data_IF_700887426226
#
_entry.id   IF_700887426226
#
_cell.length_a   1.000
_cell.length_b   1.000
_cell.length_c   1.000
_cell.angle_alpha   90.00
_cell.angle_beta   90.00
_cell.angle_gamma   90.00
#
_symmetry.space_group_name_H-M   'P 1'
#
loop_
_entity.id
_entity.type
_entity.pdbx_description
1 polymer ?
#
# COMPACT_ATOMS: atom_id res chain seq x y z
N UNK A 1 4.67 -54.85 31.15
CA UNK A 1 5.39 -55.75 30.00
C UNK A 1 5.59 -54.75 28.95
N UNK A 2 6.60 -53.72 28.86
CA UNK A 2 6.35 -53.17 27.53
C UNK A 2 7.45 -53.17 26.56
N UNK A 3 7.43 -53.25 25.41
CA UNK A 3 8.09 -54.00 24.71
C UNK A 3 8.38 -52.84 23.54
N UNK A 4 10.35 -52.28 23.54
CA UNK A 4 10.81 -51.69 22.96
C UNK A 4 10.97 -51.86 21.85
N UNK A 5 10.59 -51.18 20.55
CA UNK A 5 10.50 -51.40 19.27
C UNK A 5 12.25 -50.01 18.84
N UNK A 6 12.98 -50.80 18.26
CA UNK A 6 14.40 -50.35 17.89
C UNK A 6 14.05 -50.24 16.10
N UNK A 7 13.99 -48.92 16.04
CA UNK A 7 14.40 -48.31 14.18
C UNK A 7 15.86 -48.57 13.98
N UNK A 8 16.26 -49.02 13.03
CA UNK A 8 17.54 -49.55 12.63
C UNK A 8 18.01 -48.32 11.13
N UNK A 9 18.82 -47.30 11.14
CA UNK A 9 19.28 -46.96 10.40
C UNK A 9 19.52 -45.35 9.49
N UNK A 10 19.70 -44.52 10.38
CA UNK A 10 19.59 -43.04 9.69
C UNK A 10 21.43 -42.15 10.46
N UNK A 11 21.75 -42.29 9.86
CA UNK A 11 23.24 -41.60 10.27
C UNK A 11 23.31 -40.18 9.42
N UNK A 12 23.24 -38.92 10.18
CA UNK A 12 23.89 -37.61 9.99
C UNK A 12 24.77 -37.50 10.54
N UNK A 13 26.02 -36.83 10.18
CA UNK A 13 27.30 -36.05 10.27
C UNK A 13 26.90 -34.79 10.32
N UNK A 14 27.21 -33.58 10.78
CA UNK A 14 27.14 -32.59 10.77
C UNK A 14 29.00 -32.40 11.12
N UNK A 15 29.30 -31.00 10.64
CA UNK A 15 30.35 -29.89 10.81
C UNK A 15 29.56 -28.93 11.47
N UNK A 16 30.49 -28.15 12.44
CA UNK A 16 30.09 -27.47 13.11
C UNK A 16 30.02 -25.91 11.88
N UNK A 17 29.03 -25.45 11.76
CA UNK A 17 28.58 -23.98 11.40
C UNK A 17 28.06 -23.90 9.64
N UNK A 18 27.46 -25.10 9.13
CA UNK A 18 26.54 -24.99 8.03
C UNK A 18 25.52 -25.22 8.11
N UNK A 19 24.16 -24.60 7.34
CA UNK A 19 22.90 -24.91 7.46
C UNK A 19 21.71 -25.45 6.77
N UNK A 20 22.79 -26.27 5.71
CA UNK A 20 22.49 -27.32 4.81
C UNK A 20 22.42 -28.58 4.60
N UNK A 21 21.10 -29.51 4.58
CA UNK A 21 21.14 -30.66 4.98
C UNK A 21 20.92 -31.43 3.12
N UNK A 22 21.85 -32.23 2.94
CA UNK A 22 21.70 -33.24 1.80
C UNK A 22 21.02 -34.37 1.85
N UNK A 23 20.20 -34.55 1.19
CA UNK A 23 19.22 -36.46 1.32
C UNK A 23 20.35 -36.63 0.54
N UNK A 24 20.68 -38.61 0.83
CA UNK A 24 21.32 -39.46 -0.50
C UNK A 24 20.36 -40.15 -0.57
N UNK A 25 19.60 -40.87 -1.05
CA UNK A 25 18.73 -41.84 -1.27
C UNK A 25 19.15 -42.82 -1.49
N UNK A 26 19.42 -43.84 -0.89
CA UNK A 26 20.22 -45.46 -1.15
C UNK A 26 18.72 -46.21 -1.56
N UNK A 27 18.54 -46.85 -2.58
CA UNK A 27 17.68 -47.27 -3.78
C UNK A 27 18.11 -48.83 -2.75
N UNK A 28 17.67 -49.72 -1.94
CA UNK A 28 17.74 -51.21 -2.21
C UNK A 28 16.44 -52.02 -2.41
N UNK A 29 16.57 -52.55 -4.09
CA UNK A 29 15.32 -53.24 -4.14
C UNK A 29 15.50 -54.67 -3.76
N UNK A 30 14.34 -55.42 -3.26
CA UNK A 30 14.35 -56.42 -2.72
C UNK A 30 13.07 -57.19 -3.54
N UNK A 31 13.55 -57.84 -4.44
CA UNK A 31 12.27 -59.06 -5.12
C UNK A 31 12.93 -59.92 -4.63
N UNK A 32 11.21 -60.43 -3.95
CA UNK A 32 11.15 -62.37 -3.31
C UNK A 32 9.90 -62.61 -4.27
N UNK A 33 10.32 -63.89 -4.41
CA UNK A 33 10.03 -65.22 -5.05
C UNK A 33 8.26 -65.83 -4.28
N UNK A 34 6.97 -65.35 -4.64
CA UNK A 34 5.51 -66.25 -4.56
C UNK A 34 4.85 -65.32 -5.15
N UNK A 35 4.34 -65.59 -6.23
CA UNK A 35 3.26 -65.01 -6.88
C UNK A 35 2.08 -64.43 -6.32
N UNK A 36 1.87 -63.80 -5.55
CA UNK A 36 0.17 -62.81 -5.22
C UNK A 36 0.81 -61.81 -5.46
N UNK A 37 -0.13 -60.63 -6.09
CA UNK A 37 0.13 -58.95 -6.28
C UNK A 37 -0.87 -58.87 -4.85
N UNK A 38 -0.38 -58.22 -3.87
CA UNK A 38 -0.86 -57.49 -2.83
C UNK A 38 -0.69 -55.93 -3.17
N UNK A 39 -1.23 -55.15 -3.90
CA UNK A 39 -1.58 -53.86 -4.01
C UNK A 39 -2.60 -53.57 -3.07
N UNK A 40 -2.05 -52.38 -2.16
CA UNK A 40 -3.16 -51.27 -1.45
C UNK A 40 -3.06 -52.22 -0.25
N UNK A 41 -2.31 -51.65 0.74
CA UNK A 41 -2.74 -51.03 2.48
C UNK A 41 -1.31 -50.46 3.40
N UNK A 42 -1.17 -49.35 3.03
CA UNK A 42 0.14 -48.70 3.91
C UNK A 42 -0.08 -47.52 3.43
N UNK A 43 -1.45 -46.92 3.80
CA UNK A 43 -1.32 -45.88 4.02
C UNK A 43 -2.54 -44.70 4.60
N UNK A 44 -3.04 -45.75 6.25
CA UNK A 44 -3.91 -45.42 6.88
C UNK A 44 -3.11 -45.22 8.42
N UNK A 45 -2.40 -45.36 8.26
CA UNK A 45 -2.13 -45.56 10.03
C UNK A 45 -0.32 -44.76 10.75
N UNK A 46 -0.09 -43.25 9.60
CA UNK A 46 0.73 -42.36 10.06
C UNK A 46 0.09 -41.06 10.31
N UNK A 47 -1.16 -41.10 11.14
CA UNK A 47 -2.37 -40.17 11.32
C UNK A 47 -1.78 -40.02 12.40
N UNK A 48 -0.97 -39.88 13.43
CA UNK A 48 -0.32 -39.93 14.32
C UNK A 48 0.94 -39.55 14.68
N UNK A 49 1.13 -38.34 15.61
CA UNK A 49 2.31 -37.60 15.80
C UNK A 49 3.26 -36.92 15.07
N UNK A 50 2.25 -36.11 14.12
CA UNK A 50 2.68 -34.90 13.63
C UNK A 50 2.37 -33.79 14.85
N UNK A 51 2.66 -34.02 16.15
CA UNK A 51 2.69 -32.18 16.61
C UNK A 51 2.48 -31.21 16.09
N UNK A 52 1.61 -30.54 15.39
CA UNK A 52 1.78 -29.43 14.54
C UNK A 52 1.82 -28.20 15.38
N UNK A 53 3.03 -28.03 16.01
CA UNK A 53 3.53 -26.21 16.14
C UNK A 53 2.95 -25.37 15.29
N UNK A 54 2.29 -25.29 16.18
CA UNK A 54 1.21 -23.86 15.41
C UNK A 54 2.32 -22.84 15.23
N UNK A 55 3.12 -22.44 14.21
CA UNK A 55 4.03 -21.22 14.22
C UNK A 55 3.08 -20.39 14.20
N UNK A 56 3.32 -19.79 15.80
CA UNK A 56 2.62 -18.46 15.75
C UNK A 56 3.18 -17.47 14.31
N UNK A 57 2.36 -17.55 13.22
CA UNK A 57 2.40 -16.60 12.75
C UNK A 57 2.58 -15.21 13.49
N UNK A 58 3.93 -14.48 13.75
CA UNK A 58 3.43 -13.66 14.15
C UNK A 58 3.03 -12.13 13.47
N UNK A 59 1.63 -11.77 13.89
CA UNK A 59 1.31 -10.58 12.93
C UNK A 59 2.27 -9.75 12.92
N UNK A 60 2.65 -9.86 11.51
CA UNK A 60 3.17 -8.80 11.48
C UNK A 60 2.83 -7.29 11.28
N UNK A 61 2.51 -6.36 12.24
CA UNK A 61 1.78 -5.38 12.32
C UNK A 61 2.40 -4.43 11.17
N UNK A 62 1.19 -3.69 10.98
CA UNK A 62 1.45 -2.33 10.17
C UNK A 62 2.25 -1.24 10.94
N UNK A 63 3.28 -0.82 10.04
CA UNK A 63 4.33 0.53 10.15
C UNK A 63 3.44 1.78 10.93
N UNK A 64 2.09 1.47 11.28
CA UNK A 64 1.44 3.06 10.79
C UNK A 64 1.73 3.73 12.68
N UNK A 65 2.27 5.41 11.77
CA UNK A 65 2.40 6.43 13.38
C UNK A 65 1.48 7.39 13.01
N UNK A 66 0.47 7.60 14.11
CA UNK A 66 -0.42 8.45 14.04
C UNK A 66 0.39 9.72 13.68
N UNK A 67 1.08 10.20 14.46
CA UNK A 67 1.93 11.56 14.23
C UNK A 67 2.57 11.71 12.73
N UNK A 68 2.61 10.93 12.05
CA UNK A 68 3.27 10.60 10.45
C UNK A 68 1.70 10.64 9.92
N UNK A 69 0.77 10.34 10.09
CA UNK A 69 -0.51 10.19 9.48
C UNK A 69 -1.41 11.68 9.49
N UNK A 70 -0.82 12.13 10.62
CA UNK A 70 -1.15 13.52 10.81
C UNK A 70 -0.44 14.59 10.22
N UNK A 71 0.84 14.63 9.88
CA UNK A 71 1.95 15.41 8.88
C UNK A 71 2.07 15.15 7.74
N UNK A 72 1.68 14.24 7.26
CA UNK A 72 1.56 13.54 5.76
C UNK A 72 -0.05 14.11 5.43
N UNK A 73 -1.29 14.56 6.44
CA UNK A 73 -2.53 15.22 6.22
C UNK A 73 -2.18 16.90 5.88
N UNK A 74 -1.24 17.47 6.73
CA UNK A 74 -0.92 18.75 6.73
C UNK A 74 -0.21 19.40 5.65
N UNK A 75 1.06 18.03 5.27
CA UNK A 75 1.44 18.71 3.84
C UNK A 75 0.48 18.54 2.50
N UNK A 76 -0.40 17.25 2.69
CA UNK A 76 -1.13 17.40 1.04
C UNK A 76 -2.11 18.33 1.26
N UNK A 77 -2.13 19.02 2.26
CA UNK A 77 -2.83 20.50 2.31
C UNK A 77 -2.02 21.36 2.08
N UNK A 78 -0.77 21.30 2.26
CA UNK A 78 0.15 22.43 1.90
C UNK A 78 0.38 22.03 0.63
N UNK A 79 0.70 21.05 0.10
CA UNK A 79 0.31 21.21 -1.71
C UNK A 79 -0.63 22.00 -2.35
N UNK A 80 -1.23 22.45 -1.99
CA UNK A 80 -2.42 23.53 -2.71
C UNK A 80 -1.48 24.31 -2.68
N UNK A 81 -1.19 24.88 -1.80
CA UNK A 81 -0.39 26.34 -1.58
C UNK A 81 0.41 26.34 -3.40
N UNK A 82 -0.17 27.97 -4.02
CA UNK A 82 0.44 28.22 -5.19
C UNK A 82 1.75 28.96 -4.86
N UNK A 83 1.72 30.01 -3.82
CA UNK A 83 2.69 30.52 -3.27
C UNK A 83 3.73 30.46 -3.27
N UNK A 84 4.82 30.26 -3.61
CA UNK A 84 6.25 29.60 -2.99
C UNK A 84 6.85 29.84 -1.79
N UNK A 85 6.51 31.14 -1.45
CA UNK A 85 7.00 31.69 -0.11
C UNK A 85 5.87 31.35 0.93
N UNK A 86 4.77 31.34 0.60
CA UNK A 86 3.47 30.67 1.96
C UNK A 86 4.15 29.48 1.72
N UNK A 87 4.20 28.70 0.76
CA UNK A 87 4.19 27.19 1.39
C UNK A 87 5.82 26.92 1.54
N UNK A 88 6.87 27.30 1.32
CA UNK A 88 7.94 27.56 2.36
C UNK A 88 7.99 28.04 3.94
N UNK A 89 6.96 28.69 4.17
CA UNK A 89 6.61 29.35 5.69
C UNK A 89 5.75 27.92 5.81
N UNK A 90 4.70 27.71 5.24
CA UNK A 90 4.11 26.67 6.04
C UNK A 90 4.85 25.93 6.07
N UNK A 91 5.61 24.77 5.49
CA UNK A 91 6.30 23.55 5.21
C UNK A 91 7.60 23.87 6.50
N UNK A 92 8.37 25.18 6.91
CA UNK A 92 8.96 25.78 7.87
C UNK A 92 8.14 25.22 9.01
N UNK A 93 7.06 25.84 9.35
CA UNK A 93 6.29 25.65 10.61
C UNK A 93 5.76 24.25 11.04
N UNK A 94 6.03 23.32 10.08
CA UNK A 94 6.11 21.63 9.82
C UNK A 94 7.54 21.24 10.52
N UNK A 95 8.26 21.91 10.78
CA UNK A 95 9.59 21.62 10.48
C UNK A 95 10.06 20.98 9.44
N UNK A 96 9.74 21.45 8.21
CA UNK A 96 10.44 21.06 6.60
C UNK A 96 11.08 21.87 6.53
N UNK A 97 11.94 21.61 5.14
CA UNK A 97 13.01 22.40 4.11
C UNK A 97 11.80 21.87 2.77
N UNK A 98 10.95 23.23 2.18
CA UNK A 98 10.61 22.99 0.82
C UNK A 98 12.15 22.67 -0.23
N UNK A 99 12.35 21.69 -0.87
CA UNK A 99 13.21 21.10 -2.06
C UNK A 99 12.98 22.05 -3.17
N UNK A 100 14.01 22.60 -3.74
CA UNK A 100 13.54 23.52 -5.17
C UNK A 100 12.97 22.63 -6.40
N UNK A 101 13.42 21.23 -6.73
CA UNK A 101 13.39 20.19 -7.77
C UNK A 101 12.30 21.03 -7.77
N UNK A 102 11.40 20.89 -9.28
CA UNK A 102 9.90 21.25 -9.77
C UNK A 102 9.42 19.68 -9.81
N UNK A 103 8.45 19.74 -9.59
CA UNK A 103 7.29 18.62 -9.43
C UNK A 103 5.93 18.90 -10.02
N UNK A 104 6.22 19.59 -11.42
CA UNK A 104 4.98 19.89 -12.38
C UNK A 104 4.87 19.74 -13.49
N UNK A 105 3.71 19.40 -14.42
CA UNK A 105 3.49 19.43 -15.92
C UNK A 105 2.09 19.99 -16.33
N UNK A 106 2.28 21.06 -16.93
CA UNK A 106 1.43 22.12 -17.12
C UNK A 106 0.36 21.41 -18.54
N UNK A 107 0.72 20.22 -18.72
CA UNK A 107 -0.31 19.24 -19.97
C UNK A 107 -1.18 18.80 -19.22
N UNK A 108 -0.49 17.90 -18.25
CA UNK A 108 -1.29 16.83 -17.54
C UNK A 108 -2.07 17.59 -16.34
N UNK A 109 -1.51 19.08 -16.13
CA UNK A 109 -1.81 19.63 -14.75
C UNK A 109 -1.46 19.10 -13.33
N UNK A 110 -0.30 18.26 -13.40
CA UNK A 110 0.17 17.62 -12.35
C UNK A 110 1.13 18.45 -11.81
N UNK A 111 0.89 18.50 -10.07
CA UNK A 111 1.51 19.12 -9.11
C UNK A 111 1.59 19.05 -8.10
N UNK A 112 3.13 18.54 -7.60
CA UNK A 112 3.49 18.40 -6.19
C UNK A 112 4.59 19.08 -5.53
N UNK A 113 5.41 18.49 -4.68
CA UNK A 113 6.18 18.94 -4.01
C UNK A 113 7.59 17.97 -3.33
N UNK A 114 8.27 18.25 -2.80
CA UNK A 114 9.57 17.28 -1.96
C UNK A 114 10.02 18.40 -1.29
N UNK A 115 9.41 17.47 0.49
CA UNK A 115 10.13 18.94 1.27
C UNK A 115 10.79 17.36 2.29
N UNK A 116 11.89 18.10 3.39
CA UNK A 116 12.54 17.03 3.65
C UNK A 116 13.03 17.92 5.00
N UNK A 117 13.59 17.32 6.01
CA UNK A 117 14.44 17.67 7.05
C UNK A 117 15.31 16.32 7.62
N UNK A 118 15.96 16.50 8.82
CA UNK A 118 16.84 15.31 9.00
C UNK A 118 16.40 14.54 8.69
N UNK A 119 15.28 14.01 9.40
CA UNK A 119 15.01 12.50 9.87
C UNK A 119 14.09 12.08 8.54
N UNK A 120 13.20 12.78 7.56
CA UNK A 120 12.36 12.62 6.61
C UNK A 120 12.73 13.16 5.32
N UNK A 121 12.09 12.29 4.22
CA UNK A 121 11.88 12.98 2.97
C UNK A 121 10.77 12.52 2.85
N UNK A 122 9.71 13.46 2.04
CA UNK A 122 8.45 13.65 1.61
C UNK A 122 7.99 14.33 0.36
N UNK A 123 7.54 13.16 -0.69
CA UNK A 123 6.94 13.35 -1.52
C UNK A 123 5.41 14.32 -1.60
N UNK A 124 4.36 15.21 -1.98
CA UNK A 124 3.42 15.68 -1.60
C UNK A 124 2.54 15.88 -3.08
N UNK A 125 1.70 14.97 -4.08
CA UNK A 125 1.26 15.42 -4.90
C UNK A 125 -0.06 16.12 -4.49
N UNK A 126 -0.33 17.59 -5.30
CA UNK A 126 -1.90 18.01 -5.12
C UNK A 126 -2.66 17.29 -5.85
N UNK A 127 -3.82 17.36 -5.23
CA UNK A 127 -5.44 17.02 -6.38
C UNK A 127 -5.90 17.87 -6.93
N UNK A 128 -6.96 17.74 -7.77
CA UNK A 128 -7.62 18.73 -8.55
C UNK A 128 -8.80 19.43 -8.22
N UNK A 129 -8.96 20.95 -8.27
CA UNK A 129 -9.55 21.62 -7.66
C UNK A 129 -10.84 22.04 -8.38
N UNK A 130 -10.61 21.61 -9.23
CA UNK A 130 -11.91 21.24 -10.41
C UNK A 130 -12.88 19.79 -10.10
N UNK A 131 -12.79 19.51 -8.97
CA UNK A 131 -13.70 18.34 -8.70
C UNK A 131 -14.45 17.94 -9.05
N UNK A 132 -15.22 19.04 -9.56
CA UNK A 132 -16.85 18.58 -9.80
C UNK A 132 -17.01 18.31 -11.33
N UNK A 133 -16.18 18.51 -12.47
CA UNK A 133 -16.09 18.58 -13.72
C UNK A 133 -15.51 16.74 -13.97
N UNK A 134 -14.04 16.49 -13.07
CA UNK A 134 -13.82 15.41 -13.04
C UNK A 134 -14.63 14.31 -12.52
N UNK A 135 -15.74 14.75 -11.53
CA UNK A 135 -16.63 13.86 -11.13
C UNK A 135 -17.94 13.29 -11.91
N UNK A 136 -18.33 14.53 -12.77
CA UNK A 136 -19.37 14.34 -13.72
C UNK A 136 -18.88 13.47 -15.23
N UNK A 137 -17.59 13.02 -15.20
CA UNK A 137 -17.13 12.35 -16.18
C UNK A 137 -16.22 11.10 -15.79
N UNK A 138 -16.72 10.29 -14.14
CA UNK A 138 -16.82 8.93 -13.65
C UNK A 138 -17.41 8.27 -14.48
N UNK A 139 -17.93 8.40 -15.24
CA UNK A 139 -18.85 7.48 -16.10
C UNK A 139 -17.89 7.00 -17.22
N UNK A 140 -16.78 7.79 -17.30
CA UNK A 140 -15.83 7.58 -18.61
C UNK A 140 -14.67 6.67 -17.87
N UNK A 141 -14.08 6.87 -16.79
CA UNK A 141 -13.28 5.67 -16.04
C UNK A 141 -13.04 4.46 -16.35
N UNK A 142 -14.25 3.48 -16.97
CA UNK A 142 -13.71 2.27 -17.38
C UNK A 142 -13.12 1.99 -18.45
N UNK A 143 -13.14 3.40 -19.73
CA UNK A 143 -12.73 3.36 -20.64
C UNK A 143 -11.32 3.43 -20.76
N UNK A 144 -10.75 4.23 -19.62
CA UNK A 144 -9.51 4.67 -19.14
C UNK A 144 -8.86 3.77 -18.05
N UNK A 145 -9.28 2.85 -18.09
CA UNK A 145 -8.29 1.48 -17.18
C UNK A 145 -7.91 0.70 -18.34
N UNK A 146 -6.25 1.24 -18.52
CA UNK A 146 -5.13 0.35 -19.22
C UNK A 146 -4.28 0.00 -18.89
N UNK A 147 -3.37 -1.08 -20.09
CA UNK A 147 -2.70 -1.26 -18.91
C UNK A 147 -1.23 -0.82 -18.25
N UNK A 148 -1.02 -1.35 -17.28
CA UNK A 148 -0.24 -0.79 -16.25
C UNK A 148 0.93 -0.82 -16.22
N UNK A 149 1.95 -0.28 -14.91
CA UNK A 149 3.01 -1.50 -14.56
C UNK A 149 3.21 -2.40 -14.69
N UNK A 150 4.64 -3.11 -15.13
CA UNK A 150 4.91 -4.64 -14.92
C UNK A 150 4.35 -5.06 -13.57
N UNK A 151 4.06 -6.41 -13.61
CA UNK A 151 3.75 -7.64 -13.06
C UNK A 151 3.04 -8.97 -13.50
N UNK A 152 3.37 -9.86 -12.60
CA UNK A 152 3.22 -11.46 -12.85
C UNK A 152 1.50 -11.27 -12.84
N UNK A 153 0.87 -10.26 -13.04
CA UNK A 153 -1.01 -10.27 -12.82
C UNK A 153 -0.97 -9.58 -14.02
N UNK A 154 -1.77 -9.48 -14.59
CA UNK A 154 -3.09 -8.45 -15.51
C UNK A 154 -2.89 -7.30 -14.77
N UNK A 155 -1.79 -6.50 -15.18
CA UNK A 155 -2.37 -5.13 -13.88
C UNK A 155 -2.64 -3.72 -15.12
N UNK A 156 -4.08 -3.41 -14.85
CA UNK A 156 -4.80 -2.02 -15.32
C UNK A 156 -4.92 -1.06 -14.00
N UNK A 157 -5.04 0.31 -15.10
CA UNK A 157 -4.65 1.31 -13.82
C UNK A 157 -5.64 2.38 -15.23
N UNK A 158 -5.89 3.14 -14.30
CA UNK A 158 -6.45 4.39 -14.72
C UNK A 158 -5.66 5.12 -15.85
N UNK A 159 -5.73 5.60 -17.15
CA UNK A 159 -4.45 5.99 -17.67
C UNK A 159 -4.07 7.46 -17.45
N UNK A 160 -4.94 8.37 -17.46
CA UNK A 160 -4.99 9.42 -16.87
C UNK A 160 -3.79 9.74 -15.13
N UNK A 161 -4.10 8.83 -14.80
CA UNK A 161 -3.17 8.85 -13.38
C UNK A 161 -2.24 8.31 -13.77
N UNK A 162 -1.57 7.55 -14.58
CA UNK A 162 -0.58 7.17 -14.60
C UNK A 162 0.41 7.69 -16.03
N UNK A 163 -0.13 8.62 -17.06
CA UNK A 163 0.25 9.57 -17.62
C UNK A 163 0.74 11.08 -16.70
N UNK A 164 0.10 11.45 -15.80
CA UNK A 164 0.39 12.54 -15.20
C UNK A 164 1.11 11.75 -14.21
N UNK A 165 1.68 10.53 -14.07
CA UNK A 165 2.62 10.70 -12.93
C UNK A 165 3.88 10.57 -13.65
N UNK A 166 3.80 9.87 -14.72
CA UNK A 166 4.58 9.60 -15.69
C UNK A 166 5.20 10.67 -16.19
N UNK A 167 4.61 11.81 -16.25
CA UNK A 167 4.94 12.91 -17.12
C UNK A 167 6.19 13.61 -15.77
N UNK A 168 5.72 13.37 -14.20
CA UNK A 168 6.56 14.38 -13.59
C UNK A 168 7.79 13.57 -13.03
N UNK A 169 7.65 11.76 -13.48
CA UNK A 169 8.95 11.00 -12.86
C UNK A 169 9.47 10.27 -14.03
N UNK A 170 9.32 10.33 -15.29
CA UNK A 170 10.12 9.93 -16.47
C UNK A 170 11.60 10.22 -16.54
N UNK A 171 11.89 11.57 -16.09
CA UNK A 171 13.41 11.90 -16.00
C UNK A 171 14.40 11.37 -15.28
N UNK A 172 13.71 10.82 -14.53
CA UNK A 172 14.61 10.43 -13.48
C UNK A 172 14.78 11.01 -12.26
N UNK A 173 14.72 12.60 -12.12
CA UNK A 173 15.35 13.82 -11.76
C UNK A 173 14.78 13.87 -9.94
N UNK A 174 13.61 13.21 -9.87
CA UNK A 174 13.20 13.08 -8.78
C UNK A 174 13.38 12.19 -8.11
N UNK A 175 13.38 10.89 -8.59
CA UNK A 175 14.33 9.84 -7.79
C UNK A 175 15.59 9.88 -7.26
N UNK A 176 16.61 10.61 -8.68
CA UNK A 176 17.79 10.96 -7.92
C UNK A 176 17.68 11.75 -6.53
N UNK A 177 16.84 12.89 -6.62
CA UNK A 177 16.96 13.77 -5.73
C UNK A 177 16.37 12.87 -4.48
N UNK A 178 15.52 12.03 -4.48
CA UNK A 178 14.84 11.01 -3.34
C UNK A 178 16.43 10.10 -2.61
N UNK A 179 17.04 9.81 -3.95
CA UNK A 179 17.49 8.63 -3.16
C UNK A 179 19.42 9.48 -2.93
N UNK A 180 19.27 10.54 -3.62
CA UNK A 180 20.20 11.97 -2.49
C UNK A 180 20.28 11.82 -0.69
N UNK A 181 18.83 12.11 -1.20
CA UNK A 181 18.38 12.36 0.75
C UNK A 181 17.98 11.50 1.07
N UNK A 182 17.93 10.02 0.76
CA UNK A 182 17.81 8.60 1.83
C UNK A 182 19.15 8.00 2.07
N UNK A 183 20.45 8.65 1.34
CA UNK A 183 21.48 8.34 1.78
C UNK A 183 22.44 9.10 3.19
N UNK A 184 21.69 10.23 3.18
CA UNK A 184 21.79 10.67 5.08
C UNK A 184 20.76 9.99 5.97
N UNK A 185 20.39 8.66 5.43
CA UNK A 185 19.34 8.07 6.73
C UNK A 185 17.68 8.62 6.40
N UNK A 186 17.77 9.57 5.94
CA UNK A 186 16.10 9.24 5.82
C UNK A 186 14.81 8.95 5.37
N UNK A 187 13.50 8.43 6.31
CA UNK A 187 12.97 8.03 6.03
C UNK A 187 12.08 8.35 4.75
N UNK A 188 11.63 7.72 3.76
CA UNK A 188 10.74 8.63 3.16
C UNK A 188 9.47 8.51 2.76
N UNK A 189 8.61 8.86 2.54
CA UNK A 189 7.27 8.78 2.53
C UNK A 189 6.72 9.66 1.47
N UNK A 190 5.41 9.09 0.87
CA UNK A 190 4.28 9.82 -0.24
C UNK A 190 3.42 9.90 0.28
N UNK A 191 3.13 11.05 0.14
CA UNK A 191 1.29 11.40 0.19
C UNK A 191 0.49 12.27 -0.59
N UNK A 192 -0.56 12.29 -1.20
CA UNK A 192 -1.80 12.95 -1.70
C UNK A 192 -2.87 12.57 -1.20
N UNK A 193 -3.64 13.83 -1.50
CA UNK A 193 -4.93 13.99 -0.99
C UNK A 193 -6.14 14.03 -2.71
N UNK A 194 -7.10 12.92 -2.66
CA UNK A 194 -8.16 12.76 -4.19
C UNK A 194 -7.03 12.44 -4.76
N UNK A 195 -7.16 13.27 -6.65
CA UNK A 195 -5.96 12.59 -7.44
C UNK A 195 -4.79 12.45 -6.86
N UNK A 196 -3.96 13.44 -6.08
CA UNK A 196 -2.92 13.44 -5.33
C UNK A 196 -2.81 12.14 -5.05
N UNK A 197 -3.74 11.18 -4.22
CA UNK A 197 -3.58 9.89 -3.56
C UNK A 197 -2.97 9.53 -4.68
N UNK A 198 -4.35 9.26 -5.34
CA UNK A 198 -3.80 8.43 -6.89
C UNK A 198 -2.45 8.18 -7.65
N UNK A 199 -1.81 9.43 -7.46
CA UNK A 199 -0.15 10.04 -8.43
C UNK A 199 0.17 9.37 -7.01
N UNK A 200 0.03 9.54 -5.89
CA UNK A 200 1.00 9.10 -4.81
C UNK A 200 1.08 7.64 -4.86
N UNK A 201 -0.04 6.93 -4.90
CA UNK A 201 -0.63 5.07 -4.87
C UNK A 201 0.60 4.83 -6.36
N UNK A 202 0.54 5.51 -6.89
CA UNK A 202 1.09 4.89 -8.13
C UNK A 202 3.13 5.34 -8.09
N UNK A 203 2.80 6.50 -7.56
CA UNK A 203 4.79 6.71 -7.49
C UNK A 203 5.24 5.70 -6.33
N UNK A 204 4.30 5.15 -5.68
CA UNK A 204 4.88 4.08 -4.83
C UNK A 204 5.16 2.73 -5.44
N UNK A 205 3.87 2.37 -5.86
CA UNK A 205 4.26 0.87 -7.03
C UNK A 205 5.42 1.58 -8.05
N UNK A 206 5.56 2.47 -8.81
CA UNK A 206 6.83 2.56 -9.66
C UNK A 206 7.90 2.39 -8.85
N UNK A 207 8.44 3.24 -7.68
CA UNK A 207 9.34 3.34 -6.75
C UNK A 207 9.65 1.84 -6.57
N UNK A 208 8.88 0.69 -6.10
CA UNK A 208 9.08 -0.46 -5.58
C UNK A 208 10.05 -1.13 -6.70
N UNK A 209 10.28 -1.22 -8.45
CA UNK A 209 11.19 -1.57 -8.88
C UNK A 209 12.37 -0.46 -8.81
N UNK A 210 12.71 0.33 -7.99
CA UNK A 210 13.88 1.13 -8.09
C UNK A 210 14.76 0.66 -6.38
N UNK A 211 15.65 -0.28 -6.89
CA UNK A 211 16.72 -1.06 -5.27
C UNK A 211 17.27 -0.42 -4.53
N UNK A 212 17.15 1.35 -5.19
CA UNK A 212 18.43 2.60 -4.47
C UNK A 212 16.87 3.07 -3.47
N UNK A 213 15.90 2.79 -3.39
CA UNK A 213 14.50 3.76 -3.13
C UNK A 213 14.06 3.20 -1.53
N UNK A 214 14.03 3.31 -0.32
CA UNK A 214 13.06 2.40 0.15
C UNK A 214 11.89 3.15 0.76
N UNK A 215 10.69 3.02 0.49
CA UNK A 215 9.36 3.44 0.89
C UNK A 215 9.36 2.99 2.50
N UNK A 216 9.02 4.05 3.40
CA UNK A 216 8.85 4.17 4.42
C UNK A 216 7.43 3.99 5.03
N UNK A 217 6.13 4.67 4.45
CA UNK A 217 5.24 4.78 4.13
C UNK A 217 4.30 5.84 2.85
N UNK A 218 3.50 5.70 2.83
CA UNK A 218 2.88 5.86 1.97
C UNK A 218 0.71 5.99 2.77
N UNK A 219 0.67 7.13 2.59
CA UNK A 219 -0.50 8.08 3.31
C UNK A 219 -1.49 8.87 2.53
N UNK A 220 -2.75 8.15 2.02
CA UNK A 220 -3.45 9.18 0.93
C UNK A 220 -4.97 9.54 1.77
N UNK A 221 -5.47 10.53 1.25
CA UNK A 221 -6.97 11.19 2.05
C UNK A 221 -7.75 11.30 0.55
N UNK A 222 -8.69 10.84 0.92
CA UNK A 222 -9.80 10.86 0.12
C UNK A 222 -9.66 10.14 -1.63
N UNK A 223 -8.74 8.97 -1.52
CA UNK A 223 -7.95 8.35 -2.91
C UNK A 223 -9.18 7.91 -3.72
N UNK A 224 -9.38 8.34 -4.98
CA UNK A 224 -9.81 7.61 -5.52
C UNK A 224 -9.56 5.86 -5.91
N UNK A 225 -10.12 4.96 -6.38
CA UNK A 225 -9.72 3.68 -6.60
C UNK A 225 -8.73 3.94 -8.15
N UNK A 226 -7.88 3.17 -8.08
CA UNK A 226 -6.18 3.45 -8.95
C UNK A 226 -6.48 2.34 -10.45
N UNK A 227 -7.03 1.17 -9.96
CA UNK A 227 -6.87 0.02 -10.80
C UNK A 227 -7.71 -1.19 -10.55
N UNK A 228 -7.12 -2.40 -10.89
CA UNK A 228 -8.06 -3.33 -11.31
C UNK A 228 -7.43 -4.37 -10.15
N UNK A 229 -8.04 -5.92 -10.16
CA UNK A 229 -7.70 -6.51 -9.13
C UNK A 229 -6.40 -7.13 -9.24
N UNK A 230 -5.67 -7.24 -10.68
CA UNK A 230 -4.44 -7.45 -10.38
C UNK A 230 -3.15 -6.43 -9.78
N UNK A 231 -3.64 -4.87 -10.31
CA UNK A 231 -3.12 -3.88 -9.51
C UNK A 231 -3.09 -4.17 -8.35
N UNK A 232 -4.03 -4.04 -7.66
CA UNK A 232 -4.27 -4.22 -6.05
C UNK A 232 -3.60 -5.91 -5.67
N UNK A 233 -3.90 -6.74 -6.10
CA UNK A 233 -2.46 -8.08 -5.82
C UNK A 233 -1.17 -7.73 -5.60
N UNK A 234 -0.65 -7.14 -7.00
CA UNK A 234 0.69 -6.60 -7.13
C UNK A 234 1.15 -5.50 -6.31
N UNK A 235 0.41 -4.45 -5.82
CA UNK A 235 0.72 -3.91 -5.14
C UNK A 235 0.91 -4.03 -3.61
N UNK A 236 -0.54 -4.87 -2.96
CA UNK A 236 -0.33 -5.54 -1.67
C UNK A 236 0.89 -6.31 -1.47
N UNK A 237 1.04 -6.91 -2.16
CA UNK A 237 2.24 -8.11 -1.83
C UNK A 237 3.42 -7.71 -1.69
N UNK A 238 3.77 -6.00 -2.25
CA UNK A 238 4.49 -5.23 -2.01
C UNK A 238 5.02 -4.18 -0.78
N UNK A 239 3.63 -3.80 -0.81
CA UNK A 239 3.38 -2.47 0.28
C UNK A 239 2.15 -2.20 1.34
N UNK A 240 1.53 -3.44 1.46
CA UNK A 240 0.53 -3.26 2.16
C UNK A 240 1.05 -3.13 3.63
N UNK A 241 1.64 -3.45 4.11
CA UNK A 241 1.76 -2.88 5.61
C UNK A 241 2.78 -1.94 5.89
N UNK A 242 2.67 -0.60 5.13
CA UNK A 242 3.48 0.59 4.55
C UNK A 242 2.22 1.74 4.14
N UNK A 243 1.06 1.16 3.61
CA UNK A 243 0.38 1.95 3.17
C UNK A 243 -1.29 2.22 3.73
N UNK A 244 -1.55 2.98 4.02
CA UNK A 244 -2.36 3.69 5.34
C UNK A 244 -3.32 4.84 3.83
N UNK A 245 -4.83 4.53 3.94
CA UNK A 245 -5.47 5.13 3.30
C UNK A 245 -6.73 5.83 3.59
N UNK A 246 -7.09 6.69 3.87
CA UNK A 246 -7.69 7.54 5.09
C UNK A 246 -9.25 8.21 3.33
N UNK A 247 -10.39 7.79 4.70
CA UNK A 247 -11.89 8.07 4.20
C UNK A 247 -12.42 8.01 4.89
N UNK A 248 -13.24 9.61 4.83
CA UNK A 248 -14.01 10.21 5.13
C UNK A 248 -15.34 9.78 5.39
N UNK A 249 -16.35 9.35 5.90
CA UNK A 249 -17.67 8.86 5.84
C UNK A 249 -18.66 9.83 5.00
N UNK A 250 -18.52 11.14 4.88
CA UNK A 250 -19.35 11.81 3.72
C UNK A 250 -18.49 11.45 2.74
N UNK A 251 -17.19 11.48 2.37
CA UNK A 251 -16.72 11.50 0.76
C UNK A 251 -16.63 10.25 0.41
N UNK A 252 -17.26 10.78 -0.66
CA UNK A 252 -17.83 9.85 -1.88
C UNK A 252 -16.46 9.51 -3.20
N UNK A 253 -15.59 10.33 -2.80
CA UNK A 253 -14.51 9.93 -3.75
C UNK A 253 -13.92 8.96 -4.12
N UNK A 254 -13.80 7.76 -3.08
CA UNK A 254 -13.22 6.65 -2.76
C UNK A 254 -13.94 5.70 -3.42
N UNK A 255 -15.34 6.01 -3.08
CA UNK A 255 -16.89 5.47 -3.29
C UNK A 255 -17.27 4.99 -5.00
N UNK A 256 -15.94 6.44 -5.93
CA UNK A 256 -16.79 6.34 -7.09
C UNK A 256 -15.96 4.95 -7.81
N UNK A 257 -16.98 4.04 -7.71
CA UNK A 257 -16.57 2.88 -8.47
C UNK A 257 -17.61 2.95 -9.61
N UNK A 258 -17.75 2.88 -10.94
CA UNK A 258 -18.95 2.52 -12.08
C UNK A 258 -19.00 1.25 -12.38
N UNK A 259 -18.18 0.69 -11.64
CA UNK A 259 -18.40 -1.01 -11.67
C UNK A 259 -17.71 -1.51 -10.41
N UNK A 260 -17.74 -2.93 -10.29
CA UNK A 260 -16.77 -3.69 -9.18
C UNK A 260 -15.69 -4.18 -9.93
N UNK A 261 -15.15 -3.66 -10.98
CA UNK A 261 -13.61 -4.02 -11.29
C UNK A 261 -12.43 -3.02 -10.57
N UNK A 262 -13.02 -1.93 -10.34
CA UNK A 262 -11.59 -0.95 -9.75
C UNK A 262 -11.59 -1.54 -8.04
N UNK A 263 -10.33 -1.35 -7.54
CA UNK A 263 -9.96 -2.15 -6.18
C UNK A 263 -9.06 -0.81 -5.69
N UNK A 264 -9.22 -0.64 -4.67
CA UNK A 264 -8.66 0.09 -3.27
C UNK A 264 -7.62 -0.95 -2.88
N UNK A 265 -6.05 -0.47 -2.75
CA UNK A 265 -5.11 -0.80 -2.33
C UNK A 265 -4.92 -0.20 -0.94
N UNK A 266 -3.83 -0.87 -0.43
CA UNK A 266 -3.26 -0.61 1.35
C UNK A 266 -4.36 -0.89 2.01
N UNK A 267 -4.16 -0.78 3.04
CA UNK A 267 -5.17 -0.54 4.60
C UNK A 267 -6.20 0.74 4.75
N UNK A 268 -7.56 -0.10 5.06
CA UNK A 268 -8.20 1.63 5.45
C UNK A 268 -8.29 2.04 6.72
N UNK A 269 -8.02 3.10 6.61
CA UNK A 269 -8.64 4.01 8.05
C UNK A 269 -9.75 4.62 7.71
N UNK A 270 -10.36 4.52 8.73
CA UNK A 270 -11.95 5.14 8.30
C UNK A 270 -12.41 6.02 8.94
N UNK A 271 -12.93 7.57 8.85
CA UNK A 271 -13.28 8.35 9.90
C UNK A 271 -14.87 8.45 10.01
N UNK A 272 -15.78 7.98 10.78
CA UNK A 272 -16.40 7.33 11.31
C UNK A 272 -17.42 9.37 11.46
N UNK A 273 -18.64 9.03 11.78
CA UNK A 273 -19.64 9.89 11.70
C UNK A 273 -18.95 10.68 12.84
N UNK A 274 -18.97 9.99 13.87
CA UNK A 274 -19.06 10.47 15.42
C UNK A 274 -17.10 10.60 15.39
N UNK A 275 -16.53 11.16 14.77
CA UNK A 275 -15.19 11.48 14.83
C UNK A 275 -14.39 10.16 15.34
N UNK A 276 -14.58 8.82 15.53
CA UNK A 276 -13.27 7.76 15.40
C UNK A 276 -13.24 6.94 14.16
N UNK A 277 -11.89 6.70 14.68
CA UNK A 277 -10.83 5.72 13.50
C UNK A 277 -11.38 4.93 13.81
N UNK A 278 -11.39 4.00 12.54
CA UNK A 278 -11.61 1.88 12.22
C UNK A 278 -11.05 1.80 11.07
N UNK A 279 -10.54 0.25 11.12
CA UNK A 279 -9.69 -0.05 10.36
C UNK A 279 -10.68 -0.52 9.37
N UNK A 280 -12.24 -0.78 9.06
CA UNK A 280 -13.27 -1.37 8.26
C UNK A 280 -13.96 -0.13 8.02
N UNK A 281 -14.98 -0.09 7.12
CA UNK A 281 -15.76 1.19 6.89
C UNK A 281 -17.50 -0.07 7.40
N UNK A 282 -18.44 0.46 7.98
CA UNK A 282 -19.21 0.11 8.22
C UNK A 282 -20.51 -0.55 7.45
N UNK A 283 -20.48 -1.06 7.44
CA UNK A 283 -21.58 -1.99 6.19
C UNK A 283 -22.69 -0.93 6.41
N UNK A 284 -22.96 -0.73 5.07
CA UNK A 284 -24.55 0.10 4.07
C UNK A 284 -24.50 1.89 4.25
N UNK A 285 -23.32 2.08 4.55
CA UNK A 285 -22.92 3.54 5.13
C UNK A 285 -23.55 4.21 3.71
N UNK A 286 -22.88 4.16 2.48
CA UNK A 286 -23.79 4.56 0.95
C UNK A 286 -23.52 3.59 0.25
N UNK A 287 -24.64 3.13 -0.63
CA UNK A 287 -25.09 2.41 -0.99
C UNK A 287 -25.63 2.85 -2.48
N UNK A 288 -25.26 3.79 -3.22
CA UNK A 288 -25.60 4.57 -4.36
C UNK A 288 -24.05 5.96 -4.68
N UNK A 289 -23.81 5.33 -6.15
CA UNK A 289 -23.39 5.87 -7.02
C UNK A 289 -24.19 6.77 -7.79
N UNK A 290 -25.70 6.67 -6.98
CA UNK A 290 -26.99 6.93 -8.03
C UNK A 290 -26.93 8.94 -8.09
N UNK A 291 -26.71 9.20 -6.85
CA UNK A 291 -26.92 11.00 -6.55
C UNK A 291 -25.95 11.57 -6.21
N UNK A 292 -24.67 11.78 -7.23
CA UNK A 292 -23.18 11.92 -6.51
C UNK A 292 -23.01 13.82 -6.98
N UNK A 293 -24.23 14.56 -7.68
CA UNK A 293 -24.71 15.35 -7.57
C UNK A 293 -24.54 16.48 -6.64
N UNK A 294 -24.59 15.87 -5.18
CA UNK A 294 -25.24 16.71 -4.38
C UNK A 294 -23.96 18.04 -4.03
N UNK A 295 -23.48 18.78 -3.88
CA UNK A 295 -22.52 19.81 -3.30
C UNK A 295 -22.04 19.62 -2.26
N UNK A 296 -23.24 19.29 -1.14
CA UNK A 296 -22.86 18.81 0.20
C UNK A 296 -21.63 17.36 0.24
N UNK A 297 -21.68 16.70 -0.75
CA UNK A 297 -20.69 15.47 -0.93
C UNK A 297 -19.73 16.09 -1.12
N UNK A 298 -19.41 17.19 -2.13
CA UNK A 298 -18.05 17.80 -2.90
C UNK A 298 -17.50 18.13 -1.81
N UNK A 299 -17.74 19.04 -0.41
CA UNK A 299 -17.46 19.80 0.18
C UNK A 299 -16.89 19.19 1.32
N UNK A 300 -17.36 17.65 0.97
CA UNK A 300 -16.51 16.77 2.41
C UNK A 300 -15.21 16.16 1.71
N UNK A 301 -14.63 16.00 0.40
CA UNK A 301 -13.94 15.75 0.34
C UNK A 301 -12.62 17.30 -0.16
N UNK A 302 -12.52 17.54 1.20
CA UNK A 302 -11.56 18.62 1.64
C UNK A 302 -10.52 18.18 2.85
N UNK A 303 -9.48 18.34 1.88
CA UNK A 303 -8.06 18.08 2.57
C UNK A 303 -8.22 18.62 4.15
N UNK A 304 -8.76 19.69 4.04
CA UNK A 304 -8.53 20.57 5.75
C UNK A 304 -9.37 20.07 6.63
N UNK A 305 -10.61 18.72 5.76
CA UNK A 305 -11.47 18.19 6.89
C UNK A 305 -10.75 16.86 7.43
N UNK A 306 -9.95 16.13 6.67
CA UNK A 306 -8.92 14.89 7.31
C UNK A 306 -7.89 15.60 8.19
N UNK A 307 -7.47 16.68 7.90
CA UNK A 307 -6.24 17.16 8.43
C UNK A 307 -7.18 17.91 10.26
N UNK A 308 -8.25 18.60 10.44
CA UNK A 308 -9.08 18.58 11.16
C UNK A 308 -9.64 17.16 12.18
N UNK A 309 -9.83 16.68 11.27
CA UNK A 309 -10.29 15.14 11.97
C UNK A 309 -8.99 13.98 12.53
N UNK A 310 -8.58 14.53 11.64
CA UNK A 310 -6.54 13.58 12.37
C UNK A 310 -5.84 14.20 13.39
N UNK A 311 -5.93 15.63 13.33
CA UNK A 311 -5.93 16.60 14.85
C UNK A 311 -6.08 15.34 16.16
N UNK A 312 -7.30 15.31 15.71
CA UNK A 312 -7.90 14.44 17.31
C UNK A 312 -7.36 12.83 17.28
N UNK A 313 -6.48 12.58 16.47
CA UNK A 313 -6.16 11.03 16.19
C UNK A 313 -4.69 11.33 16.49
N UNK A 314 -3.61 12.23 16.75
CA UNK A 314 -2.32 12.19 16.55
C UNK A 314 -1.47 10.93 17.38
N UNK A 315 -2.29 10.36 18.38
CA UNK A 315 -2.16 9.67 19.23
C UNK A 315 -2.70 8.18 19.02
N UNK A 316 -3.76 8.26 18.31
CA UNK A 316 -4.50 6.68 18.13
C UNK A 316 -3.79 6.39 17.24
N UNK A 317 -3.79 4.77 17.73
CA UNK A 317 -3.34 3.64 16.76
C UNK A 317 -4.44 2.78 16.63
N UNK A 318 -4.84 2.65 15.28
CA UNK A 318 -6.73 1.46 15.76
C UNK A 318 -6.09 0.76 15.12
N UNK A 319 -5.36 -0.12 14.99
CA UNK A 319 -4.45 -1.34 14.53
C UNK A 319 -4.23 -2.23 15.77
N UNK A 320 -5.28 -3.28 16.15
CA UNK A 320 -5.21 -4.34 17.42
C UNK A 320 -3.57 -5.19 17.21
N UNK A 321 -2.71 -4.18 17.59
CA UNK A 321 -0.86 -4.70 17.62
C UNK A 321 0.01 -4.39 18.81
N UNK A 322 -0.25 -5.36 20.29
CA UNK A 322 0.34 -4.67 20.69
C UNK A 322 0.97 -5.90 21.29
#
# INVERSE_FOLDING_TARGET
MHAQIRCSGMFFSQAPGDTTYSLTLVKESIMNKSGLAISIITCLLLAGCFGMSSSSKTKNCPTYKPSIAFLMAQVSAASYESDKAKLGETLSTLGLTLDPISIKDSNTGTQGLLAYNNDMVIVAFRGTEDFKDWLGNAQLWENEIKNGPACDQKVRVHQGFNDAINSVTKDGKLYARITELQQSGRQFYITGHSLGGALATLMAYLTTDNNAIRIDGLYTFGQPPVGNQGFRQCFNAKLLEKTFRFVNYKDVVPRLKPNNSLKHVGLLLFLNKDGSLSTEEPKGLLNTAKNVLDSALVESHSINEYVGDLEAHRNTNPFACQ
#
